data_IF_883937385220
#
_entry.id   IF_883937385220
#
_cell.length_a   1.000
_cell.length_b   1.000
_cell.length_c   1.000
_cell.angle_alpha   90.00
_cell.angle_beta   90.00
_cell.angle_gamma   90.00
#
_symmetry.space_group_name_H-M   'P 1'
#
loop_
_entity.id
_entity.type
_entity.pdbx_description
1 polymer ?
#
# COMPACT_ATOMS: atom_id res chain seq x y z
N UNK A 1 27.30 -70.65 41.28
CA UNK A 1 26.75 -70.36 39.93
C UNK A 1 24.86 -69.79 40.30
N UNK A 2 24.63 -68.98 40.64
CA UNK A 2 23.54 -68.59 40.32
C UNK A 2 23.81 -67.60 39.24
N UNK A 3 23.11 -67.34 37.86
CA UNK A 3 22.76 -66.41 37.06
C UNK A 3 21.73 -65.33 37.47
N UNK A 4 21.86 -64.30 37.49
CA UNK A 4 20.72 -63.56 37.72
C UNK A 4 20.19 -62.53 36.25
N UNK A 5 19.03 -62.70 35.76
CA UNK A 5 18.32 -62.47 34.69
C UNK A 5 17.49 -60.76 35.07
N UNK A 6 18.61 -60.36 34.64
CA UNK A 6 18.23 -58.90 35.04
C UNK A 6 17.28 -58.21 34.07
N UNK A 7 15.56 -57.30 34.58
CA UNK A 7 14.95 -57.08 34.27
C UNK A 7 14.96 -55.81 33.39
N UNK A 8 15.35 -55.30 32.28
CA UNK A 8 15.19 -54.35 31.59
C UNK A 8 14.25 -53.49 31.37
N UNK A 9 14.39 -52.49 32.53
CA UNK A 9 13.30 -51.42 32.37
C UNK A 9 13.46 -50.20 31.64
N UNK A 10 12.18 -50.38 30.73
CA UNK A 10 12.18 -49.31 29.42
C UNK A 10 11.62 -47.82 30.21
N UNK A 11 12.91 -47.12 30.46
CA UNK A 11 12.67 -45.88 30.40
C UNK A 11 12.60 -45.42 29.27
N UNK A 12 10.95 -44.81 28.85
CA UNK A 12 10.39 -43.61 28.10
C UNK A 12 11.15 -42.80 27.98
N UNK A 13 11.62 -41.91 26.56
CA UNK A 13 12.46 -40.96 26.44
C UNK A 13 11.84 -39.85 27.54
N UNK A 14 12.27 -39.36 28.10
CA UNK A 14 12.27 -37.95 28.92
C UNK A 14 11.69 -37.03 27.53
N UNK A 15 10.72 -35.78 28.02
CA UNK A 15 10.48 -34.36 26.76
C UNK A 15 11.66 -33.85 26.84
N UNK A 16 12.08 -33.88 25.20
CA UNK A 16 13.39 -32.95 25.11
C UNK A 16 12.99 -31.72 26.04
N UNK A 17 14.07 -31.27 26.68
CA UNK A 17 13.60 -29.72 27.14
C UNK A 17 13.75 -28.40 25.77
N UNK A 18 12.72 -27.49 25.53
CA UNK A 18 12.81 -26.81 24.10
C UNK A 18 14.59 -26.32 24.65
N UNK A 19 14.56 -25.84 23.27
CA UNK A 19 15.94 -24.85 23.48
C UNK A 19 15.84 -23.11 23.72
N UNK A 20 16.63 -22.67 24.19
CA UNK A 20 16.23 -21.04 24.01
C UNK A 20 15.66 -20.49 22.97
N UNK A 21 16.75 -20.88 21.49
CA UNK A 21 16.47 -21.09 19.96
C UNK A 21 15.15 -21.23 19.98
N UNK A 22 14.39 -21.80 19.97
CA UNK A 22 12.51 -22.52 19.84
C UNK A 22 11.89 -21.79 20.61
N UNK A 23 12.11 -21.80 22.23
CA UNK A 23 11.41 -20.61 22.72
C UNK A 23 11.31 -19.19 22.10
N UNK A 24 12.74 -18.56 22.00
CA UNK A 24 12.65 -17.40 21.29
C UNK A 24 12.40 -17.25 20.05
N UNK A 25 11.86 -18.02 19.18
CA UNK A 25 11.56 -18.44 17.81
C UNK A 25 9.92 -18.58 18.17
N UNK A 26 9.21 -19.54 19.38
CA UNK A 26 8.00 -19.55 19.41
C UNK A 26 7.18 -18.23 19.76
N UNK A 27 7.63 -17.54 20.65
CA UNK A 27 7.19 -15.56 21.06
C UNK A 27 7.29 -15.13 19.61
N UNK A 28 8.32 -15.61 19.11
CA UNK A 28 8.22 -14.12 17.39
C UNK A 28 6.86 -14.38 16.75
N UNK A 29 7.09 -15.98 16.32
CA UNK A 29 5.39 -16.15 15.34
C UNK A 29 4.66 -16.40 16.27
N UNK A 30 4.05 -16.12 17.71
CA UNK A 30 3.24 -16.07 18.79
C UNK A 30 2.63 -14.29 18.59
N UNK A 31 3.78 -13.46 18.43
CA UNK A 31 3.32 -11.85 17.96
C UNK A 31 2.94 -11.83 16.50
N UNK A 32 3.79 -12.79 15.17
CA UNK A 32 3.21 -12.54 14.12
C UNK A 32 2.25 -12.92 13.64
N UNK A 33 1.45 -13.75 14.31
CA UNK A 33 0.20 -14.34 14.54
C UNK A 33 -0.89 -13.11 15.00
N UNK A 34 -0.52 -12.04 16.10
CA UNK A 34 -0.98 -11.23 16.86
C UNK A 34 -0.91 -9.85 16.15
N UNK A 35 -0.12 -9.95 14.96
CA UNK A 35 -0.07 -8.69 13.98
C UNK A 35 -0.61 -8.87 12.70
N UNK A 36 -1.14 -10.15 12.83
CA UNK A 36 -1.63 -10.59 11.39
C UNK A 36 -3.42 -9.70 11.00
N UNK A 37 -3.09 -8.88 9.82
CA UNK A 37 -3.72 -8.27 9.64
C UNK A 37 -4.77 -8.68 8.56
N UNK A 38 -3.96 -9.87 7.80
CA UNK A 38 -4.45 -10.88 6.76
C UNK A 38 -3.89 -12.27 6.75
N UNK A 39 -4.61 -12.60 5.99
CA UNK A 39 -4.26 -14.12 5.91
C UNK A 39 -3.28 -14.79 5.79
N UNK A 40 -1.88 -15.19 6.09
CA UNK A 40 -1.27 -15.18 6.23
C UNK A 40 -0.69 -16.93 6.16
N UNK A 41 0.23 -17.14 6.41
CA UNK A 41 1.00 -18.68 6.17
C UNK A 41 2.63 -18.54 6.80
N UNK A 42 2.20 -19.80 7.55
CA UNK A 42 3.86 -19.33 8.91
C UNK A 42 4.18 -20.53 9.16
N UNK A 43 5.50 -20.81 8.96
CA UNK A 43 6.21 -22.32 8.69
C UNK A 43 7.30 -22.08 9.89
N UNK A 44 6.44 -23.64 10.74
CA UNK A 44 7.08 -24.41 11.69
C UNK A 44 8.15 -25.07 11.56
N UNK A 45 9.44 -25.25 10.31
CA UNK A 45 10.33 -25.97 10.30
C UNK A 45 11.22 -25.89 11.78
N UNK A 46 11.88 -26.29 12.19
CA UNK A 46 12.86 -26.02 13.62
C UNK A 46 12.16 -25.87 14.45
N UNK A 47 10.71 -26.27 14.70
CA UNK A 47 9.94 -26.33 15.97
C UNK A 47 10.06 -27.16 16.17
N UNK A 48 10.36 -28.07 17.21
CA UNK A 48 9.96 -29.95 17.71
C UNK A 48 9.03 -29.92 19.15
N UNK A 49 9.56 -28.83 19.82
CA UNK A 49 9.18 -28.56 21.04
C UNK A 49 7.61 -28.52 21.87
N UNK A 50 7.08 -29.57 21.86
CA UNK A 50 5.81 -29.59 22.76
C UNK A 50 5.09 -27.95 23.37
N UNK A 51 6.56 -27.53 24.64
CA UNK A 51 6.47 -26.45 25.20
C UNK A 51 5.98 -25.70 24.18
N UNK A 52 7.25 -24.79 23.43
CA UNK A 52 7.08 -23.93 22.21
C UNK A 52 5.73 -24.00 21.74
N UNK A 53 5.33 -25.17 20.82
CA UNK A 53 4.03 -25.14 20.24
C UNK A 53 2.73 -24.15 21.30
N UNK A 54 2.76 -25.30 22.22
CA UNK A 54 1.78 -24.58 23.61
C UNK A 54 1.90 -23.27 23.89
N UNK A 55 2.62 -22.58 23.67
CA UNK A 55 3.49 -21.18 24.29
C UNK A 55 2.57 -20.38 23.06
N UNK A 56 3.25 -20.67 21.34
CA UNK A 56 2.75 -20.16 20.59
C UNK A 56 1.04 -19.94 20.51
N UNK A 57 0.90 -21.43 20.66
CA UNK A 57 -0.91 -21.00 20.33
C UNK A 57 -1.17 -20.44 21.60
N UNK A 58 -0.82 -20.52 22.90
CA UNK A 58 -1.68 -19.84 23.77
C UNK A 58 -1.23 -18.36 23.69
N UNK A 59 0.03 -17.54 23.21
CA UNK A 59 0.15 -16.15 22.99
C UNK A 59 -0.66 -15.93 22.25
N UNK A 60 -0.61 -16.58 20.93
CA UNK A 60 -0.77 -15.74 19.47
C UNK A 60 -2.41 -16.38 19.41
N UNK A 61 -3.09 -16.79 20.16
CA UNK A 61 -4.23 -17.30 19.55
C UNK A 61 -5.43 -17.19 20.77
N UNK A 62 -5.12 -17.72 21.69
CA UNK A 62 -6.26 -17.93 23.41
C UNK A 62 -6.92 -16.71 23.52
N UNK A 63 -6.48 -15.27 23.43
CA UNK A 63 -7.25 -13.97 23.17
C UNK A 63 -7.59 -13.60 21.87
N UNK A 64 -8.78 -13.36 21.75
CA UNK A 64 -9.52 -13.01 20.34
C UNK A 64 -8.42 -11.69 19.88
N UNK A 65 -8.56 -11.88 18.53
CA UNK A 65 -7.67 -10.62 17.55
C UNK A 65 -8.61 -9.50 17.10
N UNK A 66 -8.61 -8.60 17.52
CA UNK A 66 -9.05 -7.24 17.46
C UNK A 66 -9.07 -6.87 15.97
N UNK A 67 -9.50 -8.08 15.15
CA UNK A 67 -10.04 -7.56 13.70
C UNK A 67 -11.52 -7.55 13.37
N UNK A 68 -11.72 -6.87 12.40
CA UNK A 68 -13.06 -6.71 11.88
C UNK A 68 -13.40 -7.56 10.89
N UNK A 69 -12.73 -8.31 10.42
CA UNK A 69 -12.97 -9.45 8.91
C UNK A 69 -11.90 -10.51 9.71
N UNK A 70 -12.58 -11.43 9.19
CA UNK A 70 -12.19 -13.19 9.29
C UNK A 70 -10.94 -13.50 8.53
N UNK A 71 -10.18 -14.06 9.20
CA UNK A 71 -8.82 -14.34 8.29
C UNK A 71 -8.33 -16.27 8.74
N UNK A 72 -7.47 -16.24 8.04
CA UNK A 72 -6.73 -17.75 8.01
C UNK A 72 -5.49 -17.36 8.02
N UNK A 73 -4.87 -18.12 9.64
CA UNK A 73 -3.50 -18.36 9.55
C UNK A 73 -3.20 -19.92 9.28
N UNK A 74 -2.06 -19.52 8.45
CA UNK A 74 -1.73 -21.82 7.79
C UNK A 74 -0.49 -21.83 8.41
N UNK A 75 -0.58 -22.54 8.79
CA UNK A 75 0.57 -23.05 9.71
C UNK A 75 0.80 -24.51 8.61
N UNK A 76 2.91 -24.33 8.34
CA UNK A 76 3.49 -25.44 7.82
C UNK A 76 3.61 -26.03 8.72
N UNK A 77 3.17 -27.43 8.62
CA UNK A 77 3.21 -28.67 9.97
C UNK A 77 3.99 -29.88 9.53
N UNK A 78 4.60 -29.84 7.92
CA UNK A 78 5.37 -31.18 7.39
C UNK A 78 4.90 -30.84 5.77
N UNK A 79 5.70 -31.86 4.98
CA UNK A 79 6.38 -31.83 4.02
C UNK A 79 6.34 -32.85 3.66
N UNK A 80 6.31 -33.68 2.57
CA UNK A 80 6.67 -34.86 1.87
C UNK A 80 8.02 -35.28 1.11
N UNK A 81 8.25 -35.75 0.63
CA UNK A 81 9.81 -36.81 0.44
C UNK A 81 10.62 -35.72 0.52
N UNK A 82 10.64 -34.72 -0.12
CA UNK A 82 12.09 -33.28 -0.27
C UNK A 82 12.02 -32.64 0.95
N UNK A 83 11.21 -32.24 1.97
CA UNK A 83 11.24 -31.73 3.07
C UNK A 83 10.55 -32.00 4.27
N UNK A 84 10.77 -33.50 4.25
CA UNK A 84 10.07 -33.91 5.36
C UNK A 84 10.98 -34.07 6.54
N UNK A 85 12.10 -34.14 6.42
CA UNK A 85 13.55 -33.86 6.89
C UNK A 85 13.52 -32.54 8.17
N UNK A 86 12.62 -30.77 7.74
CA UNK A 86 12.42 -30.08 8.45
C UNK A 86 11.43 -29.95 9.19
N UNK A 87 10.31 -31.17 9.34
CA UNK A 87 9.67 -31.03 10.64
C UNK A 87 9.60 -32.34 11.34
N UNK A 88 8.67 -32.15 12.45
CA UNK A 88 8.84 -33.34 13.14
C UNK A 88 7.43 -33.89 12.43
N UNK A 89 7.94 -35.60 12.51
CA UNK A 89 6.55 -35.97 12.08
C UNK A 89 5.07 -36.59 12.99
N UNK A 90 5.45 -35.78 14.02
CA UNK A 90 4.38 -35.44 15.37
C UNK A 90 3.84 -34.23 15.59
N UNK A 91 4.33 -33.32 14.51
CA UNK A 91 4.28 -31.96 14.91
C UNK A 91 3.04 -31.48 14.51
N UNK A 92 1.86 -32.10 13.67
CA UNK A 92 0.83 -31.82 13.04
C UNK A 92 -0.30 -31.95 14.46
N UNK A 93 0.44 -33.06 15.09
CA UNK A 93 -0.92 -33.56 16.40
C UNK A 93 -0.47 -33.03 16.80
N UNK A 94 0.48 -32.61 17.84
CA UNK A 94 0.91 -31.71 19.09
C UNK A 94 0.42 -30.32 18.53
N UNK A 95 0.44 -29.28 17.15
CA UNK A 95 -0.19 -28.57 17.11
C UNK A 95 -1.72 -28.56 16.98
N UNK A 96 -2.04 -29.21 17.40
CA UNK A 96 -3.65 -29.38 17.13
C UNK A 96 -4.34 -29.99 18.07
N UNK A 97 -3.16 -30.71 19.14
CA UNK A 97 -3.99 -30.76 20.55
C UNK A 97 -3.36 -29.63 21.41
N UNK A 98 -2.19 -28.64 21.11
CA UNK A 98 -2.31 -27.48 21.51
C UNK A 98 -3.85 -26.61 21.49
N UNK A 99 -4.22 -26.81 19.85
CA UNK A 99 -5.23 -25.44 19.64
C UNK A 99 -6.69 -26.03 19.94
N UNK A 100 -6.81 -27.43 20.85
CA UNK A 100 -8.17 -28.12 21.32
C UNK A 100 -7.70 -28.02 22.69
N UNK A 101 -6.49 -27.35 23.30
CA UNK A 101 -6.29 -27.03 24.76
C UNK A 101 -6.74 -25.91 25.16
N UNK A 102 -6.89 -25.00 23.89
CA UNK A 102 -7.40 -23.61 23.87
C UNK A 102 -9.18 -23.21 23.68
N UNK A 103 -9.41 -24.50 23.35
CA UNK A 103 -10.81 -24.71 22.61
C UNK A 103 -11.03 -24.72 21.58
N UNK A 104 -9.93 -24.84 20.65
CA UNK A 104 -10.22 -24.88 19.11
C UNK A 104 -10.93 -26.05 18.47
N UNK A 105 -11.94 -26.31 17.68
CA UNK A 105 -12.55 -27.45 17.66
C UNK A 105 -11.94 -27.69 15.88
N UNK A 106 -11.50 -28.72 15.58
CA UNK A 106 -10.89 -29.63 14.23
C UNK A 106 -12.79 -29.42 13.27
N UNK A 107 -12.28 -29.12 12.47
CA UNK A 107 -13.29 -29.08 11.33
C UNK A 107 -12.83 -28.91 9.56
N UNK A 108 -13.31 -30.00 9.32
CA UNK A 108 -12.57 -30.13 7.84
C UNK A 108 -13.61 -29.43 6.78
N UNK A 109 -14.85 -28.71 7.06
CA UNK A 109 -15.42 -27.44 5.96
C UNK A 109 -15.02 -26.44 6.59
N UNK A 110 -14.17 -26.06 7.60
CA UNK A 110 -13.56 -24.60 8.11
C UNK A 110 -13.34 -23.70 6.55
N UNK A 111 -14.13 -22.39 7.00
CA UNK A 111 -13.42 -21.65 5.67
C UNK A 111 -13.35 -20.42 5.92
N UNK A 112 -12.85 -19.56 5.47
CA UNK A 112 -12.38 -17.78 6.10
C UNK A 112 -13.86 -16.90 6.51
N UNK A 113 -14.72 -17.70 7.39
CA UNK A 113 -15.90 -16.65 7.23
C UNK A 113 -16.15 -16.71 8.71
N UNK A 114 -17.15 -15.54 9.30
CA UNK A 114 -16.92 -15.48 10.88
C UNK A 114 -17.72 -16.36 11.67
N UNK A 115 -18.13 -17.36 10.75
CA UNK A 115 -19.10 -18.38 11.32
C UNK A 115 -17.91 -19.57 11.63
N UNK A 116 -16.83 -19.45 11.15
CA UNK A 116 -16.14 -20.79 11.23
C UNK A 116 -14.73 -20.14 12.57
N UNK A 117 -15.17 -19.01 13.39
CA UNK A 117 -14.24 -18.71 14.22
C UNK A 117 -13.66 -19.76 15.56
N UNK A 118 -12.60 -19.94 16.04
CA UNK A 118 -12.44 -20.90 16.85
C UNK A 118 -12.31 -22.28 15.99
N UNK A 119 -12.30 -22.64 14.56
CA UNK A 119 -11.98 -23.57 14.08
C UNK A 119 -10.92 -23.89 13.67
N UNK A 120 -10.00 -25.19 13.61
CA UNK A 120 -9.29 -25.29 12.34
C UNK A 120 -9.31 -27.11 11.71
N UNK A 121 -8.07 -26.51 10.52
CA UNK A 121 -8.42 -27.67 9.46
C UNK A 121 -6.66 -28.59 8.94
N UNK A 122 -6.89 -29.65 9.31
CA UNK A 122 -5.93 -29.91 8.60
C UNK A 122 -6.07 -30.18 6.95
N UNK A 123 -4.85 -29.78 6.25
CA UNK A 123 -4.94 -30.44 4.90
C UNK A 123 -3.79 -30.58 4.49
N UNK A 124 -3.54 -31.62 3.24
CA UNK A 124 -2.54 -31.97 2.56
C UNK A 124 -2.44 -31.24 1.15
N UNK A 125 -1.82 -30.49 0.84
CA UNK A 125 -1.68 -30.29 -0.43
C UNK A 125 -0.28 -30.76 -1.02
N UNK A 126 -0.95 -31.73 -2.37
CA UNK A 126 -0.61 -32.57 -3.00
C UNK A 126 0.90 -32.58 -4.25
N UNK A 127 0.19 -31.47 -4.63
CA UNK A 127 0.69 -30.24 -5.48
C UNK A 127 2.10 -29.75 -5.44
N UNK A 128 1.72 -29.14 -3.88
CA UNK A 128 3.17 -28.88 -2.95
C UNK A 128 4.52 -29.46 -2.16
N UNK A 129 3.63 -30.74 -2.11
CA UNK A 129 4.32 -31.69 -0.72
C UNK A 129 4.32 -30.87 0.30
N UNK A 130 3.23 -30.14 0.54
CA UNK A 130 3.16 -29.36 1.85
C UNK A 130 2.05 -30.06 2.53
N UNK A 131 2.27 -30.20 4.30
CA UNK A 131 1.14 -30.26 5.10
C UNK A 131 0.99 -29.55 5.96
N UNK A 132 -0.60 -28.30 5.82
CA UNK A 132 -0.91 -27.18 6.74
C UNK A 132 -2.06 -27.62 7.69
N UNK A 133 -2.08 -26.99 8.65
CA UNK A 133 -3.15 -26.64 9.71
C UNK A 133 -3.28 -25.62 9.65
N UNK A 134 -4.47 -24.89 9.03
CA UNK A 134 -5.38 -24.04 9.10
C UNK A 134 -6.30 -23.59 10.37
N UNK A 135 -5.74 -22.77 10.42
CA UNK A 135 -6.33 -22.34 11.93
C UNK A 135 -7.20 -20.87 11.60
N UNK A 136 -8.42 -20.37 11.87
CA UNK A 136 -9.79 -19.46 11.92
C UNK A 136 -10.16 -18.87 12.97
N UNK A 137 -8.65 -17.78 13.99
CA UNK A 137 -8.66 -17.43 15.02
C UNK A 137 -10.16 -16.83 15.42
N UNK A 138 -10.27 -16.51 16.90
CA UNK A 138 -11.69 -15.21 17.57
C UNK A 138 -10.78 -14.49 17.11
N UNK A 139 -12.10 -13.61 16.31
CA UNK A 139 -12.31 -12.16 16.40
C UNK A 139 -13.19 -11.23 17.26
N UNK A 140 -12.36 -10.15 17.47
CA UNK A 140 -13.30 -9.53 18.49
C UNK A 140 -13.23 -8.03 17.62
N UNK A 141 -14.49 -7.78 16.47
CA UNK A 141 -14.54 -6.23 15.84
C UNK A 141 -14.76 -5.61 16.87
N UNK A 142 -15.29 -5.37 17.82
CA UNK A 142 -15.22 -3.91 18.58
C UNK A 142 -14.12 -3.58 19.50
N UNK A 143 -12.80 -4.76 19.72
CA UNK A 143 -11.77 -4.42 20.08
C UNK A 143 -10.75 -3.71 18.85
N UNK A 144 -11.50 -4.11 17.42
CA UNK A 144 -10.69 -3.22 16.40
C UNK A 144 -10.75 -1.67 16.35
N UNK A 145 -11.48 -1.28 17.33
CA UNK A 145 -12.10 0.11 17.04
C UNK A 145 -11.07 1.32 18.07
N UNK A 146 -9.59 0.64 18.44
CA UNK A 146 -8.86 0.99 19.19
C UNK A 146 -7.62 1.40 18.11
N UNK A 147 -7.16 0.16 17.51
CA UNK A 147 -5.65 -0.13 16.83
C UNK A 147 -5.57 0.19 15.05
N UNK A 148 -5.30 0.79 15.04
CA UNK A 148 -4.41 1.53 13.91
C UNK A 148 -4.92 1.25 12.47
N UNK A 149 -6.00 1.06 12.53
CA UNK A 149 -6.91 1.56 10.75
C UNK A 149 -5.70 2.30 9.93
N UNK A 150 -4.91 1.95 9.09
CA UNK A 150 -4.96 2.83 8.07
C UNK A 150 -4.60 1.28 6.99
N UNK A 151 -5.32 0.87 6.08
CA UNK A 151 -6.04 1.78 4.76
C UNK A 151 -6.84 1.09 4.07
N UNK A 152 -8.39 1.15 4.78
CA UNK A 152 -9.49 0.56 4.13
C UNK A 152 -10.80 1.88 3.95
N UNK A 153 -10.19 2.53 4.89
CA UNK A 153 -10.92 4.43 4.54
C UNK A 153 -10.01 5.29 4.70
N UNK A 154 -8.70 4.90 3.70
CA UNK A 154 -8.01 6.49 3.89
C UNK A 154 -8.28 6.75 2.26
N UNK A 155 -9.03 7.80 2.37
CA UNK A 155 -9.64 8.65 1.13
C UNK A 155 -8.64 8.80 -0.01
N UNK A 156 -9.18 8.52 -0.90
CA UNK A 156 -7.51 8.79 -2.16
C UNK A 156 -7.52 10.15 -2.25
N UNK A 157 -6.18 10.49 -2.99
CA UNK A 157 -5.45 11.49 -2.95
C UNK A 157 -6.78 12.47 -3.75
N UNK A 158 -7.85 11.93 -5.04
CA UNK A 158 -8.77 12.58 -5.51
C UNK A 158 -9.41 13.11 -4.38
N UNK A 159 -9.92 12.15 -3.40
CA UNK A 159 -10.94 12.52 -2.91
C UNK A 159 -10.19 13.44 -1.41
N UNK A 160 -9.21 13.37 -1.45
CA UNK A 160 -8.68 14.22 -0.25
C UNK A 160 -8.96 15.27 -0.78
N UNK A 161 -8.60 16.08 -2.57
CA UNK A 161 -8.73 17.06 -2.77
C UNK A 161 -10.08 17.63 -2.36
N UNK A 162 -10.90 16.83 -2.86
CA UNK A 162 -12.41 17.55 -3.13
C UNK A 162 -12.57 17.77 -1.91
N UNK A 163 -12.73 16.39 -0.90
CA UNK A 163 -13.39 17.05 0.68
C UNK A 163 -12.93 17.09 1.73
N UNK A 164 -10.99 17.66 1.62
CA UNK A 164 -10.42 18.09 3.00
C UNK A 164 -10.72 19.50 2.84
N UNK A 165 -10.92 20.39 4.08
CA UNK A 165 -11.33 21.67 4.26
C UNK A 165 -9.75 22.65 3.90
N UNK A 166 -10.00 23.70 3.51
CA UNK A 166 -8.88 24.59 2.88
C UNK A 166 -7.85 24.12 3.21
N UNK A 167 -7.51 24.30 4.39
CA UNK A 167 -6.21 24.78 5.58
C UNK A 167 -5.64 23.38 5.12
N UNK A 168 -6.25 22.35 5.13
CA UNK A 168 -5.35 20.82 5.22
C UNK A 168 -5.54 20.51 3.90
N UNK A 169 -6.36 21.23 2.83
CA UNK A 169 -5.92 21.16 1.34
C UNK A 169 -4.61 21.93 0.95
N UNK A 170 -4.59 22.87 1.61
CA UNK A 170 -3.24 23.54 1.48
C UNK A 170 -1.89 22.84 1.52
N UNK A 171 -2.04 22.14 2.76
CA UNK A 171 -0.70 21.70 3.80
C UNK A 171 -0.57 20.60 2.80
N UNK A 172 -1.60 19.69 2.52
CA UNK A 172 -1.66 18.18 1.33
C UNK A 172 -0.90 18.83 0.18
N UNK A 173 -1.32 19.75 -0.42
CA UNK A 173 -0.87 20.27 -1.61
C UNK A 173 1.35 20.67 -1.63
N UNK A 174 1.05 21.57 -0.24
CA UNK A 174 2.03 21.71 -0.18
C UNK A 174 3.09 20.49 -0.09
N UNK A 175 2.92 19.77 0.83
CA UNK A 175 3.73 18.24 0.97
C UNK A 175 3.94 17.08 0.03
N UNK A 176 2.61 16.99 -0.43
CA UNK A 176 2.45 16.19 -1.71
C UNK A 176 2.86 16.23 -3.43
N UNK A 177 2.06 17.40 -3.47
CA UNK A 177 2.39 17.71 -4.85
C UNK A 177 3.61 18.93 -4.88
N UNK A 178 4.80 18.67 -5.50
CA UNK A 178 6.30 19.33 -5.26
C UNK A 178 6.26 20.06 -6.76
N UNK A 179 5.91 19.26 -7.38
CA UNK A 179 5.98 19.29 -9.45
C UNK A 179 5.14 20.28 -9.99
N UNK A 180 5.08 20.93 -11.20
CA UNK A 180 4.09 21.49 -11.45
C UNK A 180 3.39 21.06 -12.40
N UNK A 181 3.27 19.95 -13.07
CA UNK A 181 3.13 18.88 -13.74
C UNK A 181 2.22 18.07 -12.28
N UNK A 182 2.63 18.12 -11.36
CA UNK A 182 1.71 16.99 -10.11
C UNK A 182 -0.04 17.99 -9.87
N UNK A 183 0.77 19.37 -8.98
CA UNK A 183 0.01 20.61 -9.14
C UNK A 183 -0.85 21.13 -10.32
N UNK A 184 -0.87 20.12 -11.14
CA UNK A 184 -1.60 20.95 -12.23
C UNK A 184 -2.83 19.72 -12.50
N UNK A 185 -2.09 18.56 -12.56
CA UNK A 185 -2.95 17.22 -12.44
C UNK A 185 -4.03 17.12 -11.35
N UNK A 186 -3.62 18.08 -10.09
CA UNK A 186 -4.75 18.52 -9.05
C UNK A 186 -5.91 19.20 -9.42
N UNK A 187 -5.44 19.89 -10.13
CA UNK A 187 -5.91 21.28 -10.88
C UNK A 187 -7.10 20.76 -11.75
N UNK A 188 -6.87 19.66 -12.74
CA UNK A 188 -7.41 18.90 -13.50
C UNK A 188 -8.62 18.35 -12.90
N UNK A 189 -8.21 17.42 -11.81
CA UNK A 189 -8.94 17.05 -10.95
C UNK A 189 -10.15 17.48 -10.37
N UNK A 190 -9.81 19.18 -9.50
CA UNK A 190 -10.96 20.13 -9.32
C UNK A 190 -11.64 19.98 -10.55
N UNK A 191 -10.92 20.47 -11.80
CA UNK A 191 -11.72 20.85 -12.71
C UNK A 191 -13.13 20.29 -13.21
N UNK A 192 -12.14 18.58 -13.37
CA UNK A 192 -13.24 17.70 -13.51
C UNK A 192 -14.71 17.26 -12.33
N UNK A 193 -14.70 17.43 -10.96
CA UNK A 193 -15.49 17.86 -10.23
C UNK A 193 -16.55 19.20 -10.28
N UNK A 194 -15.89 20.67 -10.75
CA UNK A 194 -16.84 21.43 -10.97
C UNK A 194 -17.13 20.93 -12.33
N UNK A 195 -17.26 20.52 -12.94
CA UNK A 195 -17.84 20.40 -14.06
C UNK A 195 -19.23 19.42 -14.45
N UNK A 196 -18.74 18.33 -13.12
CA UNK A 196 -19.38 17.66 -12.95
C UNK A 196 -20.61 18.01 -11.89
N UNK A 197 -20.51 19.14 -11.07
CA UNK A 197 -21.44 19.62 -10.58
C UNK A 197 -22.23 20.62 -11.37
N UNK A 198 -22.02 21.59 -12.26
CA UNK A 198 -22.73 22.09 -13.28
C UNK A 198 -23.16 21.34 -14.03
N UNK A 199 -22.76 19.85 -14.57
CA UNK A 199 -23.67 18.86 -15.11
C UNK A 199 -24.51 18.66 -14.33
N UNK A 200 -24.43 18.20 -13.20
CA UNK A 200 -25.88 17.91 -12.47
C UNK A 200 -27.00 18.73 -11.73
N UNK A 201 -26.75 20.25 -11.84
CA UNK A 201 -27.33 21.58 -11.99
C UNK A 201 -28.02 21.72 -12.86
N UNK A 202 -27.48 21.63 -14.25
CA UNK A 202 -28.10 21.61 -15.68
C UNK A 202 -29.45 20.65 -15.39
N UNK A 203 -29.22 19.59 -15.29
CA UNK A 203 -30.22 18.49 -15.04
C UNK A 203 -31.43 18.99 -14.38
N UNK A 204 -31.09 19.45 -12.63
CA UNK A 204 -31.83 19.67 -11.69
C UNK A 204 -32.55 20.64 -12.52
N UNK A 205 -32.06 21.84 -13.43
CA UNK A 205 -32.36 23.30 -13.88
C UNK A 205 -33.57 22.68 -14.90
N UNK A 206 -33.24 21.66 -15.44
CA UNK A 206 -34.34 21.30 -16.50
C UNK A 206 -35.34 20.37 -16.07
N UNK A 207 -35.57 19.86 -14.71
CA UNK A 207 -36.68 19.41 -13.63
C UNK A 207 -36.07 17.98 -13.98
N UNK A 208 -34.61 17.28 -14.30
CA UNK A 208 -34.67 16.01 -14.34
C UNK A 208 -34.03 15.34 -12.50
N UNK A 209 -34.82 14.47 -12.59
CA UNK A 209 -34.33 13.63 -11.44
C UNK A 209 -32.59 12.93 -11.52
N UNK A 210 -32.11 13.55 -10.09
CA UNK A 210 -31.14 12.89 -9.78
C UNK A 210 -31.50 11.84 -9.40
N UNK A 211 -29.71 10.23 -9.61
CA UNK A 211 -30.51 9.49 -8.95
C UNK A 211 -29.87 9.62 -7.74
N UNK A 212 -30.08 8.27 -6.44
CA UNK A 212 -29.63 8.79 -4.94
C UNK A 212 -28.44 8.91 -4.93
N UNK A 213 -27.62 8.72 -5.88
CA UNK A 213 -25.63 8.42 -5.67
C UNK A 213 -25.39 9.65 -6.22
N UNK A 214 -26.13 10.08 -7.49
CA UNK A 214 -25.66 11.95 -7.90
C UNK A 214 -26.75 12.60 -6.90
N UNK A 215 -27.68 12.53 -6.36
CA UNK A 215 -28.07 13.09 -5.55
C UNK A 215 -27.26 13.77 -3.94
N UNK A 216 -26.98 12.26 -3.37
CA UNK A 216 -26.14 12.09 -2.34
C UNK A 216 -24.25 12.88 -2.44
N UNK A 217 -23.63 12.59 -3.51
CA UNK A 217 -22.71 13.25 -3.82
C UNK A 217 -22.63 14.96 -4.02
N UNK A 218 -23.94 15.00 -4.66
CA UNK A 218 -23.97 16.59 -4.90
C UNK A 218 -24.24 17.68 -3.60
N UNK A 219 -24.75 16.83 -2.80
CA UNK A 219 -24.96 17.64 -1.25
C UNK A 219 -24.15 17.42 -0.70
N UNK A 220 -22.97 16.53 -0.97
CA UNK A 220 -21.77 16.47 -0.03
C UNK A 220 -20.72 17.33 -0.81
N UNK A 221 -20.62 17.93 -1.65
CA UNK A 221 -20.18 19.10 -2.73
C UNK A 221 -20.71 20.76 -2.54
N UNK A 222 -19.31 21.21 -1.56
CA UNK A 222 -19.47 22.80 -1.81
C UNK A 222 -18.71 23.31 -3.02
N UNK A 223 -19.37 24.05 -3.58
CA UNK A 223 -19.36 24.67 -4.90
C UNK A 223 -18.28 25.79 -4.69
N UNK A 224 -18.70 26.70 -3.64
CA UNK A 224 -18.02 27.98 -3.64
C UNK A 224 -16.67 27.41 -2.80
N UNK A 225 -16.37 26.49 -2.21
CA UNK A 225 -14.90 25.77 -1.28
C UNK A 225 -14.28 25.14 -2.70
N UNK A 226 -14.91 24.60 -3.96
CA UNK A 226 -14.23 24.12 -4.82
C UNK A 226 -13.26 25.14 -5.98
N UNK A 227 -14.32 26.07 -5.99
CA UNK A 227 -14.07 27.30 -6.80
C UNK A 227 -12.42 28.07 -6.39
N UNK A 228 -12.65 28.29 -4.86
CA UNK A 228 -11.99 28.85 -3.71
C UNK A 228 -10.30 27.90 -4.23
N UNK A 229 -10.44 26.62 -4.02
CA UNK A 229 -9.33 25.62 -4.03
C UNK A 229 -8.74 25.82 -5.52
N UNK A 230 -9.86 25.86 -6.56
CA UNK A 230 -9.23 25.87 -7.87
C UNK A 230 -8.45 27.44 -8.42
N UNK A 231 -8.89 28.28 -7.57
CA UNK A 231 -8.18 29.34 -7.85
C UNK A 231 -6.64 29.80 -6.65
N UNK A 232 -7.16 29.18 -5.88
CA UNK A 232 -5.82 28.88 -5.26
C UNK A 232 -4.56 28.62 -5.65
N UNK A 233 -4.89 27.16 -6.30
CA UNK A 233 -3.95 26.38 -7.16
C UNK A 233 -3.72 26.90 -7.96
N UNK A 234 -4.44 27.55 -9.24
CA UNK A 234 -3.92 28.85 -10.63
C UNK A 234 -2.87 29.65 -9.94
N UNK A 235 -3.24 30.05 -9.19
CA UNK A 235 -2.13 31.30 -8.29
C UNK A 235 -0.95 30.48 -8.04
N UNK A 236 -0.89 29.15 -7.41
CA UNK A 236 0.02 28.59 -7.47
C UNK A 236 0.98 28.05 -8.83
N UNK A 237 0.44 27.63 -9.22
CA UNK A 237 0.67 27.51 -11.28
C UNK A 237 1.69 28.39 -11.21
N UNK A 238 0.85 29.67 -11.46
CA UNK A 238 1.62 31.02 -11.92
C UNK A 238 2.72 31.36 -11.50
N UNK A 239 2.35 31.44 -10.01
CA UNK A 239 3.71 31.80 -9.14
C UNK A 239 4.73 31.07 -9.10
N UNK A 240 4.90 29.25 -9.76
CA UNK A 240 6.08 28.99 -10.11
C UNK A 240 6.51 29.11 -11.65
N UNK A 241 5.50 29.43 -12.81
CA UNK A 241 5.93 30.06 -13.79
C UNK A 241 6.81 31.08 -13.54
N UNK A 242 5.95 32.12 -12.79
CA UNK A 242 6.83 33.93 -12.17
C UNK A 242 8.05 33.14 -12.11
N UNK A 243 8.29 32.37 -10.63
CA UNK A 243 9.41 32.15 -10.00
C UNK A 243 10.43 31.53 -11.00
N UNK A 244 10.24 30.78 -11.71
CA UNK A 244 10.98 29.41 -12.36
C UNK A 244 11.37 28.48 -12.21
N UNK A 245 10.26 27.98 -11.16
CA UNK A 245 10.77 26.66 -10.55
C UNK A 245 10.44 25.50 -10.83
N UNK A 246 10.31 25.45 -12.23
CA UNK A 246 9.85 24.35 -13.65
C UNK A 246 11.18 23.28 -13.44
N UNK A 247 10.73 22.26 -13.90
CA UNK A 247 11.21 21.33 -14.82
C UNK A 247 12.02 21.53 -15.74
N UNK A 248 12.89 21.00 -16.58
CA UNK A 248 13.35 20.95 -18.11
C UNK A 248 11.93 20.29 -18.89
N UNK A 249 11.42 19.31 -18.35
CA UNK A 249 10.09 19.12 -18.96
C UNK A 249 8.97 19.86 -19.31
N UNK A 250 8.85 20.40 -17.39
CA UNK A 250 7.68 21.25 -17.66
C UNK A 250 7.59 22.38 -18.29
N UNK A 251 8.96 23.45 -18.29
CA UNK A 251 9.36 24.33 -18.97
C UNK A 251 9.64 24.05 -19.95
N UNK A 252 9.17 23.10 -20.55
CA UNK A 252 9.34 22.78 -22.60
C UNK A 252 7.74 22.24 -22.82
N UNK A 253 7.18 22.09 -21.86
CA UNK A 253 5.51 22.09 -22.19
C UNK A 253 4.23 23.39 -21.90
N UNK A 254 5.34 24.04 -21.05
CA UNK A 254 4.51 25.69 -20.63
C UNK A 254 5.33 26.41 -21.96
N UNK A 255 6.21 26.55 -22.34
CA UNK A 255 6.71 26.89 -23.43
C UNK A 255 6.35 26.71 -24.83
N UNK A 256 5.81 25.70 -25.26
CA UNK A 256 5.05 25.27 -26.26
C UNK A 256 3.53 25.56 -26.31
N UNK A 257 2.50 25.59 -24.59
CA UNK A 257 1.40 26.15 -24.34
C UNK A 257 1.38 28.17 -24.85
N UNK A 258 2.89 28.43 -24.59
CA UNK A 258 2.76 30.24 -24.49
C UNK A 258 3.09 29.84 -25.87
N UNK A 259 3.63 29.24 -26.91
CA UNK A 259 3.78 29.51 -27.76
C UNK A 259 2.48 29.53 -29.32
N UNK A 260 1.69 28.64 -28.84
CA UNK A 260 0.63 27.94 -29.35
C UNK A 260 -0.54 29.43 -29.08
N UNK A 261 -0.52 29.92 -28.05
CA UNK A 261 -1.40 31.00 -27.48
C UNK A 261 -1.45 32.08 -28.14
N UNK A 262 0.37 32.23 -27.97
CA UNK A 262 0.91 33.51 -29.23
C UNK A 262 0.60 33.49 -30.54
N UNK A 263 1.00 32.39 -31.69
CA UNK A 263 -0.05 32.26 -32.48
C UNK A 263 -1.44 32.05 -32.79
N UNK A 264 -1.85 32.08 -31.97
CA UNK A 264 -3.61 32.28 -31.89
C UNK A 264 -3.96 33.44 -31.31
N UNK A 265 -3.22 34.66 -30.37
CA UNK A 265 -2.96 35.99 -30.39
C UNK A 265 -2.92 36.92 -31.84
N UNK A 266 -1.83 35.88 -32.03
CA UNK A 266 -1.18 36.82 -33.39
C UNK A 266 -2.10 37.01 -34.79
N UNK A 267 -2.91 35.70 -34.85
CA UNK A 267 -3.66 35.51 -35.71
C UNK A 267 -5.67 36.16 -35.55
N UNK A 268 -5.47 36.26 -34.39
CA UNK A 268 -6.91 37.21 -33.88
C UNK A 268 -6.32 38.68 -34.17
N UNK A 269 -5.45 38.72 -33.87
CA UNK A 269 -4.93 40.29 -33.86
C UNK A 269 -4.51 40.39 -35.58
N UNK A 270 -4.25 40.41 -36.61
CA UNK A 270 -4.04 40.17 -37.68
C UNK A 270 -5.90 40.56 -38.42
N UNK A 271 -6.68 39.55 -37.90
CA UNK A 271 -8.48 39.47 -38.31
C UNK A 271 -8.98 41.05 -37.55
N UNK A 272 -8.39 41.14 -36.52
CA UNK A 272 -9.11 42.27 -35.88
C UNK A 272 -8.69 44.02 -36.52
N UNK A 273 -7.05 43.77 -36.46
CA UNK A 273 -6.85 45.06 -37.52
C UNK A 273 -7.03 45.13 -38.82
N UNK A 274 -7.47 44.05 -39.87
CA UNK A 274 -8.50 44.16 -40.88
C UNK A 274 -9.37 44.39 -40.96
N UNK A 275 -10.00 44.44 -39.44
CA UNK A 275 -11.50 44.49 -38.94
C UNK A 275 -11.66 45.94 -38.60
N UNK A 276 -10.57 46.95 -38.82
CA UNK A 276 -10.58 48.13 -37.92
C UNK A 276 -11.04 48.42 -36.65
N UNK A 277 -10.71 47.25 -35.75
CA UNK A 277 -11.38 47.81 -34.46
C UNK A 277 -9.80 47.82 -33.30
N UNK A 278 -9.87 48.91 -33.23
CA UNK A 278 -8.64 49.47 -33.37
C UNK A 278 -8.31 49.55 -31.52
N UNK A 279 -9.26 49.80 -31.02
CA UNK A 279 -9.44 49.43 -29.41
C UNK A 279 -9.39 47.78 -29.09
N UNK A 280 -9.97 46.68 -29.77
CA UNK A 280 -9.80 45.35 -29.36
C UNK A 280 -8.20 45.18 -30.18
N UNK A 281 -7.95 45.50 -31.00
CA UNK A 281 -6.15 45.46 -31.26
C UNK A 281 -5.03 45.64 -30.54
N UNK A 282 -5.49 47.02 -30.08
CA UNK A 282 -4.80 47.42 -28.72
C UNK A 282 -4.55 46.27 -27.77
N UNK A 283 -5.63 45.91 -27.49
CA UNK A 283 -5.61 44.80 -26.17
C UNK A 283 -4.98 43.24 -26.45
N UNK A 284 -4.89 43.26 -27.79
CA UNK A 284 -4.37 41.84 -28.16
C UNK A 284 -2.77 42.07 -28.06
N UNK A 285 -2.80 43.20 -28.86
CA UNK A 285 -0.97 43.64 -28.94
C UNK A 285 -0.49 43.94 -27.47
N UNK A 286 -0.96 44.48 -26.26
CA UNK A 286 -0.63 44.13 -24.97
C UNK A 286 -0.40 42.85 -24.62
N UNK A 287 -1.83 41.80 -24.77
CA UNK A 287 -1.75 40.28 -24.14
C UNK A 287 -0.21 39.78 -25.04
N UNK A 288 -0.01 40.16 -26.18
CA UNK A 288 0.66 39.34 -26.98
C UNK A 288 2.46 39.79 -26.35
N UNK A 289 2.40 41.00 -25.73
CA UNK A 289 3.57 41.65 -25.62
C UNK A 289 4.10 41.18 -24.20
N UNK A 290 3.06 41.34 -23.04
CA UNK A 290 3.16 40.47 -22.00
C UNK A 290 3.28 38.53 -22.19
N UNK A 291 2.62 38.04 -23.04
CA UNK A 291 3.11 36.83 -23.09
C UNK A 291 4.60 36.18 -23.57
N UNK A 292 5.06 37.28 -24.56
CA UNK A 292 6.60 37.16 -25.04
C UNK A 292 7.67 37.46 -24.10
N UNK A 293 6.81 38.93 -23.07
CA UNK A 293 8.04 38.82 -21.95
C UNK A 293 7.96 37.49 -20.97
N UNK A 294 7.27 36.38 -20.60
CA UNK A 294 7.07 35.52 -20.02
C UNK A 294 7.70 34.67 -20.91
N UNK A 295 7.56 34.65 -22.26
CA UNK A 295 8.37 33.50 -22.69
C UNK A 295 9.74 33.76 -23.10
N UNK A 296 10.72 34.55 -22.78
CA UNK A 296 11.61 35.49 -22.33
C UNK A 296 12.16 34.91 -21.27
N UNK A 297 11.61 35.38 -20.03
CA UNK A 297 12.02 35.02 -18.67
C UNK A 297 11.86 33.88 -18.27
N UNK A 298 10.96 32.95 -19.12
CA UNK A 298 11.56 31.35 -18.59
C UNK A 298 12.38 30.37 -19.35
N UNK A 299 12.80 31.39 -20.37
CA UNK A 299 14.17 30.79 -21.14
C UNK A 299 15.38 31.02 -20.49
N UNK A 300 15.11 32.50 -19.82
CA UNK A 300 16.44 32.91 -18.90
C UNK A 300 16.67 32.12 -17.25
N UNK A 301 15.55 31.58 -16.95
CA UNK A 301 15.59 31.16 -15.51
C UNK A 301 16.53 30.22 -15.38
N UNK A 302 17.28 28.93 -14.97
CA UNK A 302 17.37 27.74 -14.90
C UNK A 302 16.18 26.96 -14.38
N UNK A 303 16.21 25.35 -14.63
CA UNK A 303 15.39 24.78 -14.14
C UNK A 303 15.65 24.20 -13.22
N UNK A 304 14.91 23.93 -11.73
CA UNK A 304 14.67 22.87 -10.70
C UNK A 304 14.72 21.26 -11.29
N UNK A 305 15.67 20.51 -10.64
CA UNK A 305 15.57 19.41 -10.07
C UNK A 305 15.00 18.67 -9.11
N UNK A 306 13.94 17.86 -9.61
CA UNK A 306 13.14 16.86 -7.82
C UNK A 306 14.16 16.19 -7.54
N UNK A 307 15.23 15.66 -6.38
CA UNK A 307 14.92 14.42 -6.51
C UNK A 307 14.37 13.52 -5.34
N UNK A 308 13.72 12.60 -5.94
CA UNK A 308 12.93 12.18 -5.05
C UNK A 308 13.50 11.91 -3.55
N UNK A 309 12.35 12.03 -2.74
CA UNK A 309 13.09 11.28 -1.19
C UNK A 309 13.52 9.73 -1.42
N UNK A 310 14.38 9.40 -0.32
CA UNK A 310 15.27 7.94 0.14
C UNK A 310 15.48 7.46 -1.25
N UNK A 311 16.19 8.29 -2.17
CA UNK A 311 16.88 8.29 -4.10
C UNK A 311 17.84 7.06 -3.52
N UNK A 312 18.95 7.61 -2.66
CA UNK A 312 19.88 6.43 -2.17
C UNK A 312 19.58 5.37 -1.48
N UNK A 313 18.15 5.28 -0.65
CA UNK A 313 18.43 3.99 -0.03
C UNK A 313 17.69 3.19 -0.97
N UNK A 314 16.45 3.92 -1.85
CA UNK A 314 15.98 2.71 -2.89
C UNK A 314 16.98 2.10 -3.90
N UNK A 315 18.03 3.22 -4.11
CA UNK A 315 18.66 2.72 -5.24
C UNK A 315 20.23 1.15 -4.59
N UNK A 316 20.05 1.24 -3.24
CA UNK A 316 20.63 0.25 -2.73
C UNK A 316 19.42 -0.92 -2.26
N UNK A 317 18.45 -0.90 -2.21
CA UNK A 317 17.44 -1.32 -2.25
C UNK A 317 16.83 -2.40 -3.48
N UNK A 318 17.00 -1.68 -4.43
CA UNK A 318 17.25 -2.67 -5.78
C UNK A 318 18.24 -3.45 -5.94
N UNK A 319 19.19 -2.73 -5.71
CA UNK A 319 20.70 -3.08 -6.21
C UNK A 319 20.95 -4.55 -5.17
N UNK A 320 19.98 -4.58 -4.43
CA UNK A 320 19.62 -5.59 -3.44
C UNK A 320 19.17 -6.86 -3.56
N UNK A 321 17.82 -6.63 -4.09
CA UNK A 321 16.84 -7.32 -4.86
C UNK A 321 17.02 -7.94 -6.02
N UNK A 322 17.76 -7.22 -7.12
CA UNK A 322 18.50 -7.67 -8.07
C UNK A 322 19.81 -8.60 -8.18
N UNK A 323 20.17 -8.59 -6.77
CA UNK A 323 21.38 -9.72 -6.62
C UNK A 323 20.65 -10.83 -5.66
N UNK A 324 19.58 -10.55 -5.30
CA UNK A 324 18.69 -11.75 -5.04
C UNK A 324 17.87 -12.31 -5.65
N UNK A 325 17.25 -12.02 -6.66
CA UNK A 325 16.97 -12.29 -7.58
C UNK A 325 17.74 -13.02 -9.04
N UNK A 326 18.85 -12.67 -9.05
CA UNK A 326 20.56 -13.81 -9.55
C UNK A 326 20.36 -14.88 -8.79
N UNK A 327 20.28 -14.64 -7.69
CA UNK A 327 20.34 -16.18 -6.77
C UNK A 327 19.25 -16.76 -6.89
N UNK A 328 17.84 -16.47 -6.63
CA UNK A 328 16.97 -17.16 -6.69
C UNK A 328 16.78 -17.67 -8.46
N UNK A 329 17.84 -17.20 -9.17
CA UNK A 329 17.54 -17.45 -10.68
C UNK A 329 18.38 -18.81 -10.56
N UNK A 330 19.43 -19.33 -10.05
CA UNK A 330 20.40 -19.53 -9.72
C UNK A 330 20.18 -20.43 -9.90
N UNK A 331 20.72 -22.19 -10.30
CA UNK A 331 20.15 -23.55 -10.71
C UNK A 331 21.20 -24.49 -9.85
N UNK A 332 22.43 -23.61 -8.27
CA UNK A 332 23.01 -24.05 -7.60
C UNK A 332 22.27 -24.32 -6.06
N UNK A 333 22.46 -25.18 -5.67
CA UNK A 333 22.26 -25.38 -4.13
C UNK A 333 23.25 -24.35 -3.08
N UNK A 334 21.98 -23.71 -2.76
CA UNK A 334 22.04 -22.37 -2.27
C UNK A 334 22.86 -22.61 -0.57
N UNK A 335 23.76 -22.54 0.14
CA UNK A 335 23.70 -22.35 1.32
C UNK A 335 22.59 -21.70 2.06
N UNK A 336 22.61 -22.15 3.71
CA UNK A 336 21.01 -21.57 4.42
C UNK A 336 21.50 -20.42 4.66
N UNK A 337 22.65 -19.47 4.17
CA UNK A 337 22.55 -18.55 4.78
C UNK A 337 22.03 -17.34 3.52
N UNK A 338 22.53 -17.78 2.04
CA UNK A 338 21.75 -17.61 1.47
C UNK A 338 20.54 -17.23 0.99
N UNK A 339 19.77 -18.85 1.45
CA UNK A 339 18.07 -19.17 1.41
C UNK A 339 17.23 -17.70 2.75
N UNK A 340 18.22 -17.60 3.68
CA UNK A 340 17.32 -17.03 4.67
C UNK A 340 17.64 -15.54 4.01
N UNK A 341 18.65 -14.85 3.10
CA UNK A 341 18.52 -13.40 2.30
C UNK A 341 17.11 -13.24 1.40
N UNK A 342 17.11 -14.90 0.66
CA UNK A 342 16.02 -14.62 -0.07
C UNK A 342 14.52 -15.21 0.74
N UNK A 343 14.68 -15.04 1.59
CA UNK A 343 13.40 -15.12 2.56
C UNK A 343 13.45 -13.59 3.26
N UNK A 344 13.89 -13.00 3.11
CA UNK A 344 13.87 -11.45 3.43
C UNK A 344 13.15 -10.48 2.23
N UNK A 345 13.45 -11.15 0.74
CA UNK A 345 12.82 -10.71 -0.38
C UNK A 345 11.58 -9.88 -0.39
N UNK A 346 10.33 -10.77 -0.04
CA UNK A 346 9.46 -9.93 0.19
C UNK A 346 9.65 -9.03 1.19
N UNK A 347 9.51 -9.14 2.29
CA UNK A 347 10.05 -7.61 3.39
C UNK A 347 10.62 -6.35 2.45
N UNK A 348 11.67 -6.59 1.80
CA UNK A 348 12.76 -5.61 0.83
C UNK A 348 11.95 -5.20 -0.13
N UNK A 349 10.91 -5.58 -0.33
CA UNK A 349 9.25 -5.49 -2.00
C UNK A 349 8.73 -4.42 -0.98
N UNK A 350 8.15 -4.81 -0.18
CA UNK A 350 7.49 -3.96 0.67
C UNK A 350 8.01 -2.88 0.68
N UNK A 351 9.20 -2.54 2.05
CA UNK A 351 9.70 -1.82 1.78
C UNK A 351 10.58 -0.63 0.82
N UNK A 352 10.04 -0.84 0.04
CA UNK A 352 10.66 -0.70 -1.65
C UNK A 352 9.64 -0.39 -2.10
N UNK A 353 8.72 -0.28 -1.76
CA UNK A 353 7.22 0.10 -2.12
C UNK A 353 6.29 1.46 -1.21
N UNK A 354 6.80 1.16 0.02
CA UNK A 354 6.35 2.20 0.74
C UNK A 354 7.19 3.41 0.29
N UNK A 355 8.60 3.21 0.43
CA UNK A 355 9.58 3.79 0.16
C UNK A 355 9.07 4.94 -1.49
N UNK A 356 8.93 4.23 -2.14
CA UNK A 356 8.39 4.70 -3.34
C UNK A 356 6.93 5.27 -3.93
N UNK A 357 6.23 5.00 -2.91
CA UNK A 357 5.17 5.73 -2.20
C UNK A 357 4.89 7.19 -1.62
N UNK A 358 6.32 6.91 -0.72
CA UNK A 358 6.36 8.37 -0.34
C UNK A 358 7.48 9.19 -0.97
N UNK A 359 8.47 8.45 -1.95
CA UNK A 359 9.09 9.44 -2.50
C UNK A 359 8.66 10.44 -3.46
N UNK A 360 7.66 9.25 -4.50
CA UNK A 360 6.77 9.67 -5.13
C UNK A 360 5.57 11.01 -4.95
N UNK A 361 5.13 11.58 -4.85
CA UNK A 361 4.48 12.53 -3.84
C UNK A 361 3.01 12.47 -5.16
N UNK A 362 1.88 12.56 -4.58
CA UNK A 362 0.67 12.55 -5.50
C UNK A 362 0.34 12.92 -6.85
N UNK A 363 0.36 12.28 -7.74
CA UNK A 363 -0.26 12.48 -9.04
C UNK A 363 1.23 12.94 -9.85
N UNK A 364 2.38 11.80 -9.18
CA UNK A 364 3.02 11.77 -10.01
C UNK A 364 3.52 10.45 -11.46
N UNK A 365 2.84 9.53 -11.59
CA UNK A 365 2.61 9.03 -12.48
C UNK A 365 1.73 9.09 -13.44
#
# INVERSE_FOLDING_TARGET
FAVERGRKRWLSPLPSTPTMAEEDKAKKLAAEVRAADASTQIDLGGISGVASLAALVKEGLNVPLPLKQMIRITFVVGGGKKVRQKYDDKLPQILSDALKGIGFVEDRGASATLDCQGLFKYQHDTDKDLKFVHVFPRVDPSAAAGSADADADAMSPTQLLIYAEQDTFEAMIRAKTVSFSQKKRALEVLRGCKSRVGELEQRLMAMELLDEDDQAWYDSIDADVLAQKQTWLQQQLEAMIDKGTLTSSERADVLEKLSTKLGQVEEKLAVTQAAGKTKQAAALLKARDEMQARVVHLRGIPCVTHRPKHEAEMKELRKKLAALEKLEKSKVVLPLEEVQKLNAKPKLVADLQTMEADAYGWFSK
#
